data_IF_612995109935
#
_entry.id   IF_612995109935
#
_cell.length_a   1.000
_cell.length_b   1.000
_cell.length_c   1.000
_cell.angle_alpha   90.00
_cell.angle_beta   90.00
_cell.angle_gamma   90.00
#
_symmetry.space_group_name_H-M   'P 1'
#
loop_
_entity.id
_entity.type
_entity.pdbx_description
1 polymer ?
#
# COMPACT_ATOMS: atom_id res chain seq x y z
N UNK A 1 32.50 -28.21 -3.23
CA UNK A 1 31.42 -28.42 -3.06
C UNK A 1 30.70 -28.02 -2.06
N UNK A 2 30.61 -28.64 -0.96
CA UNK A 2 30.36 -27.74 0.09
C UNK A 2 30.24 -26.75 0.18
N UNK A 3 30.77 -25.51 0.15
CA UNK A 3 31.17 -24.26 0.50
C UNK A 3 29.86 -23.66 -1.04
N UNK A 4 30.23 -24.52 -2.12
CA UNK A 4 29.49 -23.89 -3.49
C UNK A 4 27.73 -24.42 -3.45
N UNK A 5 27.60 -25.39 -2.43
CA UNK A 5 26.46 -25.37 -1.86
C UNK A 5 25.38 -24.26 -1.19
N UNK A 6 26.31 -24.03 -0.29
CA UNK A 6 26.11 -22.64 0.75
C UNK A 6 25.84 -21.60 0.40
N UNK A 7 26.48 -21.19 -0.56
CA UNK A 7 26.83 -19.88 -1.24
C UNK A 7 24.88 -20.01 -2.74
N UNK A 8 24.95 -21.36 -3.19
CA UNK A 8 23.42 -21.20 -3.78
C UNK A 8 22.49 -21.46 -2.89
N UNK A 9 22.46 -22.09 -1.81
CA UNK A 9 21.36 -21.76 -0.80
C UNK A 9 21.44 -19.92 -0.21
N UNK A 10 22.96 -19.73 0.17
CA UNK A 10 22.14 -18.20 0.34
C UNK A 10 21.53 -16.79 -0.83
N UNK A 11 22.45 -17.51 -1.72
CA UNK A 11 21.59 -16.96 -3.16
C UNK A 11 19.91 -16.65 -2.91
N UNK A 12 19.38 -18.03 -3.01
CA UNK A 12 18.31 -18.78 -2.67
C UNK A 12 17.29 -17.54 -1.91
N UNK A 13 17.75 -18.06 -0.83
CA UNK A 13 17.25 -17.52 0.10
C UNK A 13 16.95 -15.86 -0.02
N UNK A 14 18.16 -15.42 -0.11
CA UNK A 14 18.42 -13.71 -0.43
C UNK A 14 17.51 -13.69 -1.61
N UNK A 15 17.09 -14.24 -2.77
CA UNK A 15 16.18 -13.93 -3.85
C UNK A 15 14.90 -14.50 -3.04
N UNK A 16 14.27 -15.12 -2.10
CA UNK A 16 13.04 -15.37 -1.52
C UNK A 16 12.47 -14.29 -0.80
N UNK A 17 13.34 -13.70 -0.40
CA UNK A 17 13.19 -12.76 0.84
C UNK A 17 12.76 -11.09 0.12
N UNK A 18 13.53 -11.26 -1.64
CA UNK A 18 13.10 -10.11 -2.50
C UNK A 18 11.77 -9.63 -2.50
N UNK A 19 11.30 -11.19 -3.18
CA UNK A 19 10.19 -11.57 -3.40
C UNK A 19 8.89 -11.05 -2.25
N UNK A 20 9.22 -11.66 -1.62
CA UNK A 20 8.10 -11.34 -0.39
C UNK A 20 7.76 -9.97 0.29
N UNK A 21 9.01 -9.19 0.19
CA UNK A 21 9.36 -7.41 0.27
C UNK A 21 8.49 -7.08 -1.31
N UNK A 22 8.19 -7.19 -1.87
CA UNK A 22 7.68 -6.42 -3.59
C UNK A 22 6.36 -7.72 -3.19
N UNK A 23 5.78 -8.22 -2.35
CA UNK A 23 4.40 -8.07 -2.30
C UNK A 23 3.46 -7.06 -1.77
N UNK A 24 2.89 -6.32 -2.85
CA UNK A 24 2.11 -5.59 -2.79
C UNK A 24 1.54 -4.89 -1.17
N UNK A 25 2.16 -3.62 -0.69
CA UNK A 25 1.94 -2.85 0.06
C UNK A 25 0.49 -2.77 -0.02
N UNK A 26 -0.81 -2.89 0.54
CA UNK A 26 -1.98 -2.76 0.78
C UNK A 26 -1.66 -1.47 1.43
N UNK A 27 -1.42 -0.40 0.60
CA UNK A 27 -1.73 1.21 0.92
C UNK A 27 -2.74 1.72 1.45
N UNK A 28 -3.51 1.91 2.81
CA UNK A 28 -4.54 2.50 3.19
C UNK A 28 -4.05 4.22 3.32
N UNK A 29 -5.16 4.65 2.57
CA UNK A 29 -5.09 6.22 2.67
C UNK A 29 -5.97 6.63 3.94
N UNK A 30 -6.20 7.23 4.66
CA UNK A 30 -7.23 8.32 5.60
C UNK A 30 -7.33 9.19 5.31
N UNK A 31 -8.57 10.10 5.39
CA UNK A 31 -8.85 11.56 5.23
C UNK A 31 -9.85 12.13 6.52
N UNK A 32 -9.04 13.05 6.95
CA UNK A 32 -9.95 13.48 8.15
C UNK A 32 -10.66 15.62 7.57
N UNK A 33 -11.48 15.91 8.36
CA UNK A 33 -12.02 16.91 8.32
C UNK A 33 -13.74 17.35 8.11
N UNK A 34 -13.68 18.57 8.12
CA UNK A 34 -15.41 19.11 8.22
C UNK A 34 -15.89 19.82 6.87
N UNK A 35 -16.77 18.39 6.22
CA UNK A 35 -17.71 19.18 5.24
C UNK A 35 -18.07 20.39 5.71
N UNK A 36 -18.07 21.68 4.90
CA UNK A 36 -19.00 22.94 5.29
C UNK A 36 -19.81 22.94 3.79
N UNK A 37 -21.26 23.80 4.54
CA UNK A 37 -22.01 24.40 3.41
C UNK A 37 -22.21 25.91 3.75
N UNK A 38 -21.60 26.64 3.15
CA UNK A 38 -21.03 28.05 3.32
C UNK A 38 -20.49 28.45 4.72
N UNK A 39 -21.02 28.93 5.25
CA UNK A 39 -20.37 29.11 6.55
C UNK A 39 -20.84 28.25 7.84
N UNK A 40 -21.42 27.26 7.41
CA UNK A 40 -21.98 26.31 8.88
C UNK A 40 -21.16 24.75 8.12
N UNK A 41 -20.97 23.61 9.02
CA UNK A 41 -20.89 22.33 9.33
C UNK A 41 -21.79 21.82 8.15
N UNK A 42 -21.87 21.13 7.30
CA UNK A 42 -22.78 19.90 6.85
C UNK A 42 -23.24 19.19 7.96
N UNK A 43 -24.69 18.87 7.73
CA UNK A 43 -25.18 17.82 8.54
C UNK A 43 -25.68 16.83 7.18
N UNK A 44 -26.28 15.74 8.40
CA UNK A 44 -26.89 14.26 8.14
C UNK A 44 -26.63 13.95 6.52
N UNK A 45 -24.53 14.38 6.29
CA UNK A 45 -24.42 13.92 4.52
C UNK A 45 -23.86 12.55 5.24
N UNK A 46 -23.61 11.54 3.94
CA UNK A 46 -22.90 10.45 3.53
C UNK A 46 -21.35 10.99 2.81
N UNK A 47 -20.27 10.37 3.38
CA UNK A 47 -19.39 10.91 2.89
C UNK A 47 -18.86 9.55 2.18
N UNK A 48 -18.14 9.38 1.04
CA UNK A 48 -17.42 8.08 0.39
C UNK A 48 -16.28 8.26 0.19
N UNK A 49 -15.13 8.25 0.80
CA UNK A 49 -13.59 7.83 -0.06
C UNK A 49 -13.71 6.69 -1.32
N UNK A 50 -13.22 7.43 -2.64
CA UNK A 50 -13.08 6.70 -3.59
C UNK A 50 -11.62 7.11 -4.64
N UNK A 51 -11.17 6.55 -4.76
CA UNK A 51 -9.76 6.52 -5.76
C UNK A 51 -10.48 6.01 -7.36
N UNK A 52 -10.05 8.10 -7.85
CA UNK A 52 -10.21 8.21 -9.28
C UNK A 52 -8.63 7.88 -9.84
N UNK A 53 -8.93 7.26 -10.83
CA UNK A 53 -8.01 6.80 -11.93
C UNK A 53 -7.95 7.73 -13.14
N UNK A 54 -7.38 8.87 -13.45
CA UNK A 54 -7.38 9.74 -14.46
C UNK A 54 -6.43 9.60 -16.05
N UNK A 55 -6.17 8.37 -15.49
CA UNK A 55 -4.99 7.57 -16.85
C UNK A 55 -5.86 7.45 -17.82
N UNK A 56 -7.20 7.94 -18.54
CA UNK A 56 -7.85 7.58 -19.84
C UNK A 56 -7.65 8.94 -20.69
#
# INVERSE_FOLDING_TARGET
>A
MRDDIVLLNAVFVLSLIGAVLSLGRTQSTAVEGILMCGQEPARQVLVKLYEHDTSE
#
